data_IF_780415812229
#
_entry.id   IF_780415812229
#
_cell.length_a   1.000
_cell.length_b   1.000
_cell.length_c   1.000
_cell.angle_alpha   90.00
_cell.angle_beta   90.00
_cell.angle_gamma   90.00
#
_symmetry.space_group_name_H-M   'P 1'
#
loop_
_entity.id
_entity.type
_entity.pdbx_description
1 polymer ?
#
# COMPACT_ATOMS: atom_id res chain seq x y z
N UNK A 1 -13.09 2.80 6.33
CA UNK A 1 -12.03 1.63 6.24
C UNK A 1 -11.80 1.78 4.82
N UNK A 2 -10.55 1.44 4.05
CA UNK A 2 -9.76 2.04 3.01
C UNK A 2 -9.57 0.66 2.36
N UNK A 3 -10.08 0.63 0.97
CA UNK A 3 -9.92 -0.40 -0.12
C UNK A 3 -9.21 -0.32 -0.69
N UNK A 4 -8.08 -1.21 -0.93
CA UNK A 4 -6.85 -1.19 -1.74
C UNK A 4 -6.81 -1.89 -3.41
N UNK A 5 -6.13 -1.65 -4.40
CA UNK A 5 -6.51 -2.37 -5.03
C UNK A 5 -4.80 -2.05 -5.83
N UNK A 6 -4.70 -2.69 -6.99
CA UNK A 6 -3.06 -2.95 -8.11
C UNK A 6 -4.04 -2.26 -8.93
N UNK A 7 -3.13 -1.22 -9.16
CA UNK A 7 -3.42 -0.16 -10.38
C UNK A 7 -3.50 -0.18 -11.72
N UNK A 8 -2.63 -1.52 -12.03
CA UNK A 8 -2.08 -1.93 -13.67
C UNK A 8 -3.18 -2.83 -13.70
N UNK A 9 -3.93 -3.66 -12.60
CA UNK A 9 -4.70 -5.24 -12.91
C UNK A 9 -6.37 -4.61 -12.19
N UNK A 10 -6.79 -3.70 -12.03
CA UNK A 10 -7.79 -3.27 -10.68
C UNK A 10 -8.33 -4.64 -9.80
N UNK A 11 -7.28 -5.37 -9.62
CA UNK A 11 -7.11 -6.53 -9.10
C UNK A 11 -7.42 -6.01 -7.98
N UNK A 12 -8.50 -6.80 -6.72
CA UNK A 12 -8.39 -6.22 -5.28
C UNK A 12 -7.70 -7.28 -4.51
N UNK A 13 -6.89 -5.97 -3.47
CA UNK A 13 -6.12 -6.90 -2.66
C UNK A 13 -6.24 -6.71 -1.40
N UNK A 14 -6.96 -6.01 -0.90
CA UNK A 14 -7.38 -6.03 1.06
C UNK A 14 -8.21 -4.69 0.63
N UNK A 15 -8.32 -4.87 2.58
CA UNK A 15 -9.15 -3.89 3.19
C UNK A 15 -8.44 -3.26 4.22
N UNK A 16 -7.52 -2.09 4.21
CA UNK A 16 -6.88 -1.94 5.73
C UNK A 16 -8.03 -0.75 6.42
N UNK A 17 -7.20 -0.49 7.52
CA UNK A 17 -7.88 0.40 8.67
C UNK A 17 -7.66 1.72 8.20
N UNK A 18 -7.93 2.92 8.97
CA UNK A 18 -7.59 4.35 8.67
C UNK A 18 -6.29 4.70 9.23
N UNK A 19 -5.99 3.79 10.47
CA UNK A 19 -4.70 4.11 11.15
C UNK A 19 -3.89 3.13 10.26
N UNK A 20 -4.12 2.33 9.25
CA UNK A 20 -2.98 2.00 8.65
C UNK A 20 -2.48 2.86 7.52
N UNK A 21 -3.71 3.87 6.69
CA UNK A 21 -3.86 4.07 5.76
C UNK A 21 -2.82 5.58 6.34
N UNK A 22 -2.97 6.07 7.39
CA UNK A 22 -2.52 7.36 7.79
C UNK A 22 -1.08 7.27 7.77
N UNK A 23 -0.58 5.69 8.00
CA UNK A 23 1.10 5.31 8.04
C UNK A 23 1.68 5.26 6.67
N UNK A 24 0.61 5.00 5.47
CA UNK A 24 1.02 4.82 4.12
C UNK A 24 1.08 6.24 3.31
N UNK A 25 0.17 7.12 4.32
CA UNK A 25 0.34 8.70 3.77
C UNK A 25 1.38 9.45 4.20
N UNK A 26 1.85 8.86 5.42
CA UNK A 26 2.88 9.95 6.12
C UNK A 26 4.37 9.07 5.95
N UNK A 27 4.53 7.90 5.68
CA UNK A 27 5.92 7.21 4.74
C UNK A 27 5.99 7.08 3.61
N UNK A 28 4.88 7.09 2.82
CA UNK A 28 4.93 7.25 1.01
C UNK A 28 5.06 8.32 0.45
N UNK A 29 5.03 8.78 -0.57
CA UNK A 29 5.42 10.47 -1.03
C UNK A 29 4.48 9.97 -2.05
N UNK A 30 3.74 10.81 -1.77
CA UNK A 30 2.52 10.85 -3.05
C UNK A 30 3.11 11.95 -4.92
N UNK A 31 3.10 11.24 -5.43
CA UNK A 31 4.06 12.16 -6.75
C UNK A 31 3.16 13.48 -6.92
N UNK A 32 1.82 13.07 -6.71
CA UNK A 32 0.27 14.22 -6.93
C UNK A 32 -0.54 14.63 -5.76
N UNK A 33 -0.84 15.78 -5.33
CA UNK A 33 -1.67 15.84 -4.42
C UNK A 33 -3.56 15.45 -5.56
N UNK A 34 -3.48 15.20 -6.24
CA UNK A 34 -4.58 14.29 -7.22
C UNK A 34 -4.18 13.03 -7.57
N UNK A 35 -3.27 12.46 -7.15
CA UNK A 35 -2.91 10.96 -7.09
C UNK A 35 -3.88 10.29 -6.00
N UNK A 36 -4.49 8.65 -6.18
CA UNK A 36 -4.82 8.07 -5.34
C UNK A 36 -4.39 6.57 -5.47
N UNK A 37 -3.29 6.89 -5.21
CA UNK A 37 -2.23 5.55 -5.94
C UNK A 37 -0.88 5.97 -5.19
N UNK A 38 -0.07 4.81 -4.59
CA UNK A 38 1.40 4.94 -4.46
C UNK A 38 2.33 3.97 -4.63
N UNK A 39 3.63 4.06 -5.45
CA UNK A 39 4.38 3.16 -5.78
C UNK A 39 4.90 2.52 -4.64
N UNK A 40 5.31 1.14 -4.44
CA UNK A 40 5.13 0.22 -3.87
C UNK A 40 6.80 -0.97 -4.51
N UNK A 41 7.26 -1.68 -3.59
CA UNK A 41 8.22 -2.44 -4.31
C UNK A 41 8.74 -3.12 -2.34
N UNK A 42 9.32 -4.25 -2.58
CA UNK A 42 10.00 -5.44 -1.52
C UNK A 42 10.96 -4.62 -0.68
N UNK A 43 11.76 -3.65 -0.94
CA UNK A 43 12.19 -2.48 -0.75
C UNK A 43 11.60 -1.40 0.61
N UNK A 44 10.60 -1.34 -0.21
CA UNK A 44 10.04 -0.05 0.50
C UNK A 44 8.82 -1.01 1.91
N UNK A 45 8.16 -2.22 1.36
CA UNK A 45 7.50 -2.52 1.95
C UNK A 45 8.29 -3.22 3.63
N UNK A 46 9.87 -3.55 3.30
CA UNK A 46 10.40 -4.02 4.40
C UNK A 46 11.32 -2.42 5.05
N UNK A 47 10.79 -1.44 4.58
CA UNK A 47 11.20 -0.15 5.48
C UNK A 47 10.18 -0.18 6.44
N UNK A 48 8.84 -0.03 5.48
CA UNK A 48 7.79 0.33 6.79
C UNK A 48 7.93 -0.65 7.65
N UNK A 49 8.35 -2.22 7.54
CA UNK A 49 8.13 -2.99 8.62
C UNK A 49 8.97 -2.23 9.78
N UNK A 50 10.34 -1.81 8.78
CA UNK A 50 11.21 -1.35 10.23
C UNK A 50 11.56 -0.03 10.76
N UNK A 51 10.09 0.93 10.43
CA UNK A 51 9.11 1.85 10.76
C UNK A 51 8.41 1.45 11.70
N UNK A 52 7.74 0.33 12.12
CA UNK A 52 7.05 -0.12 13.32
C UNK A 52 5.73 -0.48 12.09
N UNK A 53 5.51 0.12 10.98
CA UNK A 53 4.18 -0.69 10.11
C UNK A 53 3.40 -1.68 11.29
N UNK A 54 1.93 -1.35 10.99
CA UNK A 54 1.44 -2.77 11.27
C UNK A 54 1.50 -3.89 10.20
N UNK A 55 1.35 -5.39 11.39
CA UNK A 55 2.04 -6.41 10.26
C UNK A 55 1.27 -6.93 9.68
N UNK A 56 -0.36 -6.79 9.58
CA UNK A 56 -1.60 -6.92 8.80
C UNK A 56 -1.10 -6.40 7.91
N UNK A 57 -1.09 -4.90 8.00
CA UNK A 57 -0.98 -4.29 6.61
C UNK A 57 0.56 -4.83 5.49
N UNK A 58 1.87 -4.93 6.57
CA UNK A 58 2.98 -5.24 5.73
C UNK A 58 2.71 -7.01 5.21
N UNK A 59 2.06 -7.83 5.52
CA UNK A 59 1.62 -9.27 5.29
C UNK A 59 0.59 -8.94 4.57
N UNK A 60 -0.54 -8.12 3.81
CA UNK A 60 -1.27 -7.60 2.74
C UNK A 60 -0.31 -7.17 1.72
N UNK A 61 0.41 -6.32 1.94
CA UNK A 61 1.55 -5.31 1.00
C UNK A 61 2.15 -6.57 0.21
N UNK A 62 2.92 -7.46 1.07
CA UNK A 62 3.90 -8.49 0.41
C UNK A 62 3.10 -9.54 -0.37
N UNK A 63 1.97 -9.78 -0.07
CA UNK A 63 0.92 -11.01 -0.62
C UNK A 63 0.79 -10.28 -2.15
N UNK A 64 -0.13 -8.88 -2.03
CA UNK A 64 -0.33 -8.57 -2.99
C UNK A 64 1.36 -8.48 -4.10
N UNK A 65 2.19 -8.48 -3.41
CA UNK A 65 3.86 -8.02 -4.63
C UNK A 65 4.23 -9.70 -5.26
N UNK A 66 3.55 -10.04 -4.20
CA UNK A 66 4.27 -11.95 -4.81
C UNK A 66 5.40 -12.08 -5.40
N UNK A 67 6.16 -12.26 -6.64
CA UNK A 67 6.88 -12.21 -7.25
C UNK A 67 7.71 -10.97 -8.07
N UNK A 68 6.34 -9.58 -8.18
CA UNK A 68 6.31 -8.66 -8.44
C UNK A 68 8.12 -8.17 -7.73
N UNK A 69 8.73 -7.18 -8.73
CA UNK A 69 9.48 -6.68 -8.47
C UNK A 69 8.69 -4.92 -7.68
N UNK A 70 8.07 -5.17 -7.99
CA UNK A 70 7.67 -3.46 -7.60
C UNK A 70 5.75 -3.34 -8.39
N UNK A 71 5.06 -2.50 -7.87
CA UNK A 71 3.56 -2.28 -7.94
C UNK A 71 3.17 -0.69 -8.03
N UNK A 72 2.23 -0.37 -8.35
CA UNK A 72 1.43 0.71 -7.83
C UNK A 72 0.19 0.36 -7.09
N UNK A 73 -0.09 0.42 -5.66
CA UNK A 73 -1.65 0.71 -5.07
C UNK A 73 -2.36 1.90 -5.03
N UNK A 74 -3.86 1.68 -5.94
CA UNK A 74 -5.09 2.62 -5.64
C UNK A 74 -5.92 2.46 -4.47
N UNK A 75 -5.92 3.25 -3.75
CA UNK A 75 -6.69 3.77 -2.89
C UNK A 75 -8.24 3.41 -2.55
N UNK A 76 -9.67 3.49 -1.81
CA UNK A 76 -10.57 3.67 -1.93
C UNK A 76 -11.47 4.00 -0.87
N UNK A 77 -11.90 4.46 -0.89
CA UNK A 77 -12.91 4.64 0.56
C UNK A 77 -14.68 4.98 0.19
N UNK A 78 -14.78 3.21 0.57
CA UNK A 78 -16.37 2.52 0.43
C UNK A 78 -16.82 2.97 2.09
#
# INVERSE_FOLDING_TARGET
>A
MIHLYNSATDEYIGAISEDQFEFIQADLEEESIEDQDYYINQVTVDWMESQGADHELIALLRDALGELDEMDIRWDKE
#
